data_IF_669272489713
#
_entry.id   IF_669272489713
#
_cell.length_a   1.000
_cell.length_b   1.000
_cell.length_c   1.000
_cell.angle_alpha   90.00
_cell.angle_beta   90.00
_cell.angle_gamma   90.00
#
_symmetry.space_group_name_H-M   'P 1'
#
loop_
_entity.id
_entity.type
_entity.pdbx_description
1 polymer ?
#
# COMPACT_ATOMS: atom_id res chain seq x y z
N UNK A 1 51.30 7.00 -17.67
CA UNK A 1 50.16 8.23 -16.85
C UNK A 1 48.87 8.64 -17.63
N UNK A 2 48.93 8.77 -18.59
CA UNK A 2 47.56 9.33 -19.65
C UNK A 2 46.13 7.86 -19.34
N UNK A 3 46.79 6.85 -19.58
CA UNK A 3 45.80 5.89 -19.59
C UNK A 3 45.39 4.84 -17.84
N UNK A 4 46.06 6.04 -17.06
CA UNK A 4 45.87 5.38 -15.74
C UNK A 4 44.68 7.06 -15.18
N UNK A 5 45.03 8.20 -15.82
CA UNK A 5 43.82 8.77 -15.35
C UNK A 5 42.80 8.83 -15.90
N UNK A 6 42.10 8.09 -17.49
CA UNK A 6 40.95 8.02 -17.75
C UNK A 6 40.44 6.64 -17.27
N UNK A 7 40.94 5.94 -16.50
CA UNK A 7 40.53 5.03 -15.79
C UNK A 7 40.22 4.78 -14.42
N UNK A 8 40.63 6.17 -13.80
CA UNK A 8 40.23 6.68 -12.30
C UNK A 8 38.59 7.41 -12.85
N UNK A 9 38.65 8.33 -14.48
CA UNK A 9 37.77 9.03 -14.76
C UNK A 9 36.49 7.75 -14.88
N UNK A 10 36.53 6.96 -15.35
CA UNK A 10 35.81 5.42 -15.75
C UNK A 10 34.88 4.83 -13.97
N UNK A 11 36.25 4.71 -13.41
CA UNK A 11 35.63 4.31 -11.91
C UNK A 11 34.72 5.29 -11.24
N UNK A 12 35.39 6.67 -11.18
CA UNK A 12 34.13 7.55 -10.43
C UNK A 12 32.84 7.88 -11.43
N UNK A 13 32.71 7.63 -12.96
CA UNK A 13 31.87 7.12 -13.26
C UNK A 13 30.78 6.23 -13.04
N UNK A 14 31.20 4.93 -12.72
CA UNK A 14 30.20 4.24 -12.26
C UNK A 14 30.13 3.80 -10.79
N UNK A 15 30.26 4.79 -10.01
CA UNK A 15 29.98 5.08 -8.51
C UNK A 15 28.67 5.94 -8.51
N UNK A 16 28.39 6.24 -9.68
CA UNK A 16 26.94 6.86 -9.10
C UNK A 16 26.16 5.82 -9.19
N UNK A 17 25.85 5.10 -8.21
CA UNK A 17 24.63 4.52 -7.46
C UNK A 17 24.23 5.66 -6.80
N UNK A 18 23.21 6.30 -7.75
CA UNK A 18 22.56 6.79 -6.73
C UNK A 18 21.71 5.72 -5.66
N UNK A 19 21.81 6.32 -4.70
CA UNK A 19 20.64 5.59 -3.91
C UNK A 19 20.08 6.56 -3.93
N UNK A 20 18.43 5.98 -5.12
CA UNK A 20 17.59 6.77 -5.31
C UNK A 20 17.14 7.48 -3.84
N UNK A 21 16.61 9.00 -3.84
CA UNK A 21 16.33 9.72 -2.71
C UNK A 21 15.08 9.04 -1.94
N UNK A 22 14.92 8.48 -0.76
CA UNK A 22 13.60 7.95 -0.59
C UNK A 22 12.29 9.04 -0.37
N UNK A 23 11.20 8.87 -1.06
CA UNK A 23 10.19 9.99 -1.16
C UNK A 23 9.69 9.76 0.25
N UNK A 24 9.65 8.74 1.39
CA UNK A 24 8.67 9.19 2.41
C UNK A 24 9.64 8.90 3.77
N UNK A 25 10.50 10.04 3.79
CA UNK A 25 11.22 9.92 4.68
C UNK A 25 10.82 10.66 6.25
N UNK A 26 9.95 10.89 6.34
CA UNK A 26 8.99 11.95 6.75
C UNK A 26 7.63 12.09 6.69
N UNK A 27 6.72 12.56 7.76
CA UNK A 27 5.79 12.99 7.29
C UNK A 27 5.75 14.21 6.46
N UNK A 28 4.60 14.02 5.40
CA UNK A 28 4.47 15.08 4.68
C UNK A 28 2.88 14.69 3.64
N UNK A 29 2.66 15.75 3.39
CA UNK A 29 1.52 15.51 2.45
C UNK A 29 2.10 15.82 0.87
N UNK A 30 1.54 14.89 0.12
CA UNK A 30 1.88 15.01 -1.30
C UNK A 30 0.66 15.13 -2.00
N UNK A 31 1.02 16.74 -2.72
CA UNK A 31 -0.48 17.65 -3.28
C UNK A 31 0.02 17.56 -4.91
N UNK A 32 -0.95 16.83 -5.90
CA UNK A 32 -0.93 16.66 -7.16
C UNK A 32 -1.67 17.10 -7.77
N UNK A 33 -1.92 17.34 -8.67
CA UNK A 33 -2.97 18.00 -9.75
C UNK A 33 -4.50 17.41 -9.13
N UNK A 34 -4.22 16.28 -9.46
CA UNK A 34 -6.20 15.82 -9.20
C UNK A 34 -6.01 15.13 -7.74
N UNK A 35 -5.08 14.84 -7.01
CA UNK A 35 -5.27 13.68 -5.89
C UNK A 35 -4.05 14.31 -4.72
N UNK A 36 -4.98 13.94 -3.71
CA UNK A 36 -4.02 14.64 -2.03
C UNK A 36 -3.69 13.25 -1.16
N UNK A 37 -2.58 12.89 -1.24
CA UNK A 37 -2.22 11.90 -0.16
C UNK A 37 -1.30 12.10 1.13
N UNK A 38 -1.95 11.45 2.21
CA UNK A 38 -0.75 11.90 2.93
C UNK A 38 0.09 11.08 3.63
N UNK A 39 1.44 11.03 3.71
CA UNK A 39 2.48 9.95 4.65
C UNK A 39 2.58 10.76 5.31
N UNK A 40 2.47 9.50 6.45
CA UNK A 40 2.58 9.43 7.92
C UNK A 40 3.59 8.49 8.58
N UNK A 41 4.73 8.66 9.21
CA UNK A 41 5.98 8.14 8.84
C UNK A 41 5.84 8.21 11.08
N UNK A 42 6.53 7.23 11.15
CA UNK A 42 6.69 6.92 12.61
C UNK A 42 8.21 6.84 13.13
N UNK A 43 8.55 6.68 14.14
CA UNK A 43 9.65 7.19 14.95
C UNK A 43 10.04 5.26 14.06
N UNK A 44 9.62 4.28 14.23
CA UNK A 44 10.32 2.97 13.66
C UNK A 44 10.52 3.03 11.87
N UNK A 45 10.62 4.20 11.55
CA UNK A 45 10.43 3.99 10.53
C UNK A 45 9.23 4.19 9.69
N UNK A 46 8.22 3.20 10.49
CA UNK A 46 7.10 2.35 9.34
C UNK A 46 6.27 3.81 8.72
N UNK A 47 6.04 3.91 7.57
CA UNK A 47 5.58 4.63 6.32
C UNK A 47 3.74 4.16 6.49
N UNK A 48 2.71 4.88 6.58
CA UNK A 48 1.42 4.76 6.38
C UNK A 48 1.14 5.57 5.13
N UNK A 49 0.46 5.44 4.11
CA UNK A 49 0.64 6.06 3.00
C UNK A 49 -1.22 5.65 2.52
N UNK A 50 -1.49 6.80 2.20
CA UNK A 50 -2.93 7.02 2.24
C UNK A 50 -3.88 8.27 1.28
N UNK A 51 -5.03 7.87 0.78
CA UNK A 51 -5.36 9.55 0.04
C UNK A 51 -5.91 10.34 1.07
N UNK A 52 -5.20 11.79 1.31
CA UNK A 52 -6.01 12.93 2.55
C UNK A 52 -7.34 13.11 2.16
N UNK A 53 -8.13 12.44 3.73
CA UNK A 53 -9.24 12.80 3.79
C UNK A 53 -9.98 11.25 3.72
N UNK A 54 -9.61 10.37 3.63
CA UNK A 54 -10.00 9.20 4.09
C UNK A 54 -10.05 8.59 5.74
N UNK A 55 -11.34 8.17 5.86
CA UNK A 55 -11.94 8.79 6.97
C UNK A 55 -11.93 6.97 7.90
N UNK A 56 -11.00 6.14 7.80
CA UNK A 56 -11.14 4.87 8.33
C UNK A 56 -9.80 4.72 8.88
N UNK A 57 -8.58 5.85 8.27
CA UNK A 57 -7.08 5.50 9.03
C UNK A 57 -7.28 6.00 10.31
N UNK A 58 -6.85 5.08 10.72
CA UNK A 58 -6.35 5.30 12.51
C UNK A 58 -8.08 5.53 13.54
N UNK A 59 -9.02 5.27 12.44
CA UNK A 59 -10.41 5.02 12.99
C UNK A 59 -10.82 3.54 13.68
N UNK A 60 -10.52 3.46 15.13
CA UNK A 60 -10.99 2.20 15.28
C UNK A 60 -12.10 1.37 14.74
N UNK A 61 -12.49 -0.08 14.40
CA UNK A 61 -13.00 -0.72 13.92
C UNK A 61 -14.35 -0.99 15.11
N UNK A 62 -15.36 -0.42 15.31
CA UNK A 62 -16.33 -0.84 15.98
C UNK A 62 -17.39 -1.67 15.87
N UNK A 63 -18.19 -1.96 16.18
CA UNK A 63 -19.52 -2.79 16.24
C UNK A 63 -20.96 -1.73 15.79
N UNK A 64 -21.32 -1.43 15.06
CA UNK A 64 -22.18 -0.33 14.58
C UNK A 64 -23.36 -0.19 15.73
N UNK A 65 -24.10 -1.13 16.47
CA UNK A 65 -25.01 -1.16 16.87
C UNK A 65 -24.57 -0.45 18.54
N UNK A 66 -23.73 -1.06 19.42
CA UNK A 66 -23.09 -1.16 20.74
C UNK A 66 -21.93 0.03 20.60
N UNK A 67 -21.55 0.37 19.52
CA UNK A 67 -20.26 1.53 19.97
C UNK A 67 -18.94 0.86 20.15
N UNK A 68 -19.66 -0.48 20.33
CA UNK A 68 -17.72 -1.50 20.70
C UNK A 68 -16.96 -1.70 19.93
N UNK A 69 -16.00 -1.80 20.85
CA UNK A 69 -14.54 -2.06 19.70
C UNK A 69 -14.29 -3.49 19.20
N UNK A 70 -14.38 -3.68 17.88
CA UNK A 70 -14.41 -5.07 17.52
C UNK A 70 -13.45 -5.25 17.96
N UNK A 71 -13.09 -6.67 18.39
CA UNK A 71 -11.91 -7.32 18.31
C UNK A 71 -12.16 -9.04 18.16
N UNK A 72 -11.24 -9.44 16.72
CA UNK A 72 -10.97 -10.30 16.78
C UNK A 72 -10.33 -11.68 17.62
N UNK A 73 -11.12 -12.59 17.88
CA UNK A 73 -10.57 -13.79 18.68
C UNK A 73 -10.69 -14.56 17.88
N UNK A 74 -10.36 -16.14 18.20
CA UNK A 74 -10.38 -17.31 17.71
C UNK A 74 -11.37 -17.92 17.03
N UNK A 75 -12.80 -17.84 17.61
CA UNK A 75 -13.71 -18.12 17.81
C UNK A 75 -15.00 -17.01 17.02
N UNK A 76 -14.49 -15.91 16.84
CA UNK A 76 -14.93 -14.78 15.77
C UNK A 76 -15.43 -15.39 14.39
N UNK A 77 -16.61 -14.86 13.89
CA UNK A 77 -16.83 -15.85 13.04
C UNK A 77 -16.41 -14.85 11.72
N UNK A 78 -16.80 -15.30 10.36
CA UNK A 78 -15.52 -14.94 9.64
C UNK A 78 -16.64 -13.26 8.92
N UNK A 79 -16.00 -12.62 9.08
CA UNK A 79 -16.73 -10.93 8.43
C UNK A 79 -16.69 -10.64 6.68
N UNK A 80 -16.08 -11.38 6.62
CA UNK A 80 -15.98 -11.83 4.57
C UNK A 80 -15.89 -13.03 4.65
N UNK A 81 -16.57 -13.53 3.13
CA UNK A 81 -16.57 -15.14 2.42
C UNK A 81 -15.37 -14.94 2.24
N UNK A 82 -14.74 -16.27 1.96
CA UNK A 82 -13.51 -16.56 1.64
C UNK A 82 -13.53 -16.10 0.01
N UNK A 83 -12.28 -15.33 0.02
CA UNK A 83 -11.37 -14.81 -0.96
C UNK A 83 -10.86 -15.56 -2.12
N UNK A 84 -11.07 -15.83 -3.03
CA UNK A 84 -11.38 -16.93 -4.25
C UNK A 84 -9.93 -16.52 -5.17
N UNK A 85 -9.50 -17.46 -5.65
CA UNK A 85 -8.21 -17.32 -6.53
C UNK A 85 -8.23 -15.72 -7.59
N UNK A 86 -9.49 -15.40 -8.30
CA UNK A 86 -9.35 -14.53 -8.84
C UNK A 86 -9.06 -13.45 -8.50
N UNK A 87 -9.62 -13.06 -7.12
CA UNK A 87 -9.44 -11.86 -6.57
C UNK A 87 -8.27 -11.40 -6.26
N UNK A 88 -7.41 -12.90 -6.02
CA UNK A 88 -5.49 -12.81 -5.81
C UNK A 88 -5.38 -12.44 -7.18
N UNK A 89 -5.82 -12.88 -8.22
CA UNK A 89 -5.27 -13.09 -9.70
C UNK A 89 -5.30 -11.30 -9.90
N UNK A 90 -6.33 -10.66 -9.29
CA UNK A 90 -6.78 -9.84 -10.43
C UNK A 90 -6.12 -8.14 -9.50
N UNK A 91 -6.12 -8.52 -7.87
CA UNK A 91 -4.99 -7.92 -7.13
C UNK A 91 -3.71 -7.95 -7.86
N UNK A 92 -2.79 -9.13 -7.63
CA UNK A 92 -1.86 -9.09 -8.65
C UNK A 92 -1.34 -8.34 -9.85
N UNK A 93 -2.68 -8.59 -10.50
CA UNK A 93 -2.83 -8.38 -12.00
C UNK A 93 -2.27 -6.27 -12.01
N UNK A 94 -3.24 -5.91 -11.00
CA UNK A 94 -3.60 -4.52 -10.75
C UNK A 94 -2.27 -4.24 -10.42
N UNK A 95 -1.46 -4.64 -9.28
CA UNK A 95 -0.41 -4.31 -8.67
C UNK A 95 0.65 -4.43 -9.82
N UNK A 96 1.08 -5.50 -10.76
CA UNK A 96 2.37 -6.09 -11.23
C UNK A 96 2.09 -4.65 -12.84
N UNK A 97 0.72 -4.31 -13.14
CA UNK A 97 0.67 -3.29 -14.10
C UNK A 97 0.74 -1.47 -13.49
N UNK A 98 0.94 -1.43 -12.43
CA UNK A 98 0.76 -0.20 -12.06
C UNK A 98 2.66 0.03 -12.02
N UNK A 99 3.08 -1.08 -11.98
CA UNK A 99 4.94 -1.05 -11.62
C UNK A 99 5.44 -0.90 -12.84
N UNK A 100 6.52 0.21 -13.52
CA UNK A 100 7.52 -0.66 -14.52
C UNK A 100 8.62 -1.46 -14.25
N UNK A 101 9.19 -1.99 -15.29
CA UNK A 101 10.32 -2.94 -14.99
C UNK A 101 11.23 -2.77 -14.39
N UNK A 102 11.71 -1.63 -14.23
CA UNK A 102 12.94 -0.59 -13.69
C UNK A 102 12.24 -0.98 -11.81
N UNK A 103 11.14 0.12 -11.33
CA UNK A 103 10.57 -0.56 -10.49
C UNK A 103 10.43 -1.99 -9.63
N UNK A 104 9.84 -2.34 -10.71
CA UNK A 104 9.68 -4.10 -10.02
C UNK A 104 11.45 -4.64 -9.73
N UNK A 105 12.16 -4.34 -10.88
CA UNK A 105 13.35 -4.85 -9.98
C UNK A 105 13.95 -4.43 -9.08
N UNK A 106 13.86 -2.86 -8.46
CA UNK A 106 14.74 -2.41 -7.70
C UNK A 106 13.69 -2.99 -6.28
N UNK A 107 12.21 -3.25 -6.31
CA UNK A 107 11.31 -3.88 -5.45
C UNK A 107 11.85 -5.32 -5.01
N UNK A 108 12.10 -5.84 -5.90
CA UNK A 108 12.64 -7.55 -5.73
C UNK A 108 12.83 -8.11 -4.97
N UNK A 109 11.96 -8.95 -4.25
CA UNK A 109 12.22 -10.15 -3.23
C UNK A 109 11.41 -9.21 -1.46
N UNK A 110 11.11 -8.04 -2.10
CA UNK A 110 10.90 -6.81 -1.00
C UNK A 110 9.21 -6.89 -1.11
N UNK A 111 8.15 -7.11 0.59
CA UNK A 111 6.78 -6.84 0.31
C UNK A 111 6.50 -5.45 0.67
N UNK A 112 5.51 -5.21 0.52
CA UNK A 112 4.63 -3.97 1.46
C UNK A 112 2.92 -4.55 1.51
N UNK A 113 2.24 -4.05 2.69
CA UNK A 113 0.97 -4.29 3.22
C UNK A 113 0.46 -3.42 2.30
N UNK A 114 -1.01 -3.68 1.83
CA UNK A 114 -2.30 -3.19 1.15
C UNK A 114 -3.27 -3.13 2.34
N UNK A 115 -3.49 -2.36 3.07
CA UNK A 115 -4.77 -2.80 3.73
C UNK A 115 -5.67 -1.97 3.34
N UNK A 116 -7.17 -2.65 2.94
CA UNK A 116 -8.55 -2.28 2.36
C UNK A 116 -9.50 -2.19 3.40
N UNK A 117 -10.26 -0.83 3.20
CA UNK A 117 -11.57 -0.48 3.51
C UNK A 117 -12.95 -0.41 3.12
N UNK A 118 -13.49 -1.62 3.59
CA UNK A 118 -14.19 -2.43 2.90
C UNK A 118 -16.14 -1.98 3.68
N UNK A 119 -16.75 -1.40 2.61
CA UNK A 119 -17.93 -1.34 2.85
C UNK A 119 -18.52 -2.27 3.61
N UNK A 120 -19.29 -2.33 4.79
CA UNK A 120 -20.15 -3.68 5.35
C UNK A 120 -20.98 -4.15 4.54
N UNK A 121 -21.90 -2.96 3.77
CA UNK A 121 -23.39 -3.08 3.79
C UNK A 121 -23.18 -3.98 1.82
N UNK A 122 -22.27 -3.20 1.36
CA UNK A 122 -21.67 -3.01 -0.22
C UNK A 122 -20.72 -4.05 -0.57
N UNK A 123 -19.69 -4.09 -0.04
CA UNK A 123 -18.31 -5.18 -0.05
C UNK A 123 -17.63 -4.19 -0.85
N UNK A 124 -18.04 -3.08 -1.60
CA UNK A 124 -17.13 -1.89 -2.17
C UNK A 124 -15.40 -1.54 -1.01
N UNK A 125 -14.93 -1.49 -1.94
CA UNK A 125 -13.21 -0.76 -0.86
C UNK A 125 -13.70 0.66 -1.43
N UNK A 126 -13.98 1.23 -0.25
CA UNK A 126 -13.48 2.61 -0.42
C UNK A 126 -12.73 3.49 0.29
N UNK A 127 -11.98 2.85 0.86
CA UNK A 127 -10.36 3.71 0.95
C UNK A 127 -9.12 2.46 0.87
N UNK A 128 -8.11 2.74 0.46
CA UNK A 128 -7.04 1.88 0.81
C UNK A 128 -5.67 2.81 1.39
N UNK A 129 -4.64 1.53 2.16
CA UNK A 129 -3.62 2.59 2.60
C UNK A 129 -2.77 1.24 2.16
N UNK A 130 -1.62 2.17 2.38
CA UNK A 130 0.04 1.16 1.88
C UNK A 130 0.62 1.29 3.16
N UNK A 131 1.20 0.09 3.74
CA UNK A 131 2.49 0.49 4.75
C UNK A 131 3.75 -0.20 4.16
N UNK A 132 4.72 0.56 4.45
CA UNK A 132 6.41 0.05 4.15
C UNK A 132 7.43 0.74 5.13
N UNK A 133 8.53 0.26 4.59
CA UNK A 133 9.63 0.83 5.78
C UNK A 133 10.14 2.40 5.19
N UNK A 134 10.89 3.21 5.57
CA UNK A 134 11.04 4.42 4.65
C UNK A 134 12.42 4.46 4.38
N UNK A 135 13.17 3.16 4.50
CA UNK A 135 14.64 2.64 4.20
C UNK A 135 14.55 1.35 3.12
N UNK A 136 13.07 1.20 3.07
CA UNK A 136 13.11 0.13 2.30
C UNK A 136 12.60 0.61 0.31
N UNK A 137 13.22 -0.32 -0.23
CA UNK A 137 13.22 -0.13 -1.32
C UNK A 137 11.46 0.40 -2.37
N UNK A 138 10.45 0.30 -1.45
CA UNK A 138 9.31 0.51 -1.54
C UNK A 138 9.43 2.44 -1.38
N UNK A 139 9.81 3.04 -0.62
CA UNK A 139 10.25 4.30 -0.03
C UNK A 139 10.60 5.24 -1.33
N UNK A 140 11.23 4.58 -2.04
CA UNK A 140 11.62 4.74 -3.61
C UNK A 140 10.47 4.78 -4.96
N UNK A 141 9.87 4.46 -4.41
CA UNK A 141 8.54 4.24 -5.14
C UNK A 141 7.48 5.99 -5.34
N UNK A 142 7.39 6.06 -7.13
CA UNK A 142 6.69 7.49 -6.78
C UNK A 142 5.08 7.40 -6.59
N UNK A 143 4.73 8.08 -6.07
CA UNK A 143 3.15 8.30 -5.40
C UNK A 143 2.60 7.86 -6.35
N UNK A 144 2.29 8.39 -7.67
CA UNK A 144 1.63 7.55 -8.89
C UNK A 144 1.09 6.09 -8.94
N UNK A 145 2.36 5.58 -8.75
CA UNK A 145 2.30 4.18 -8.16
C UNK A 145 1.18 3.61 -7.29
N UNK A 146 1.61 4.33 -6.26
CA UNK A 146 0.26 4.06 -5.44
C UNK A 146 -1.20 4.43 -5.51
N UNK A 147 -1.06 5.45 -6.42
CA UNK A 147 -2.78 6.17 -6.83
C UNK A 147 -3.09 5.17 -8.12
N UNK A 148 -2.41 4.64 -8.21
CA UNK A 148 -2.65 3.62 -9.63
C UNK A 148 -3.30 2.26 -9.04
N UNK A 149 -2.72 2.12 -8.01
CA UNK A 149 -2.62 0.67 -7.66
C UNK A 149 -4.42 1.23 -6.94
N UNK A 150 -4.35 2.07 -5.78
CA UNK A 150 -5.54 2.28 -5.07
C UNK A 150 -6.95 2.51 -6.80
N UNK A 151 -6.90 3.38 -7.39
CA UNK A 151 -7.91 3.03 -8.73
C UNK A 151 -8.18 1.79 -9.21
N UNK A 152 -7.21 0.86 -9.36
CA UNK A 152 -7.53 -0.18 -10.12
C UNK A 152 -7.62 -1.31 -9.04
N UNK A 153 -7.32 -1.30 -7.59
CA UNK A 153 -8.00 -1.86 -6.46
C UNK A 153 -9.59 -1.76 -6.31
N UNK A 154 -9.79 -0.21 -6.18
CA UNK A 154 -11.36 0.44 -5.92
C UNK A 154 -12.65 -0.02 -6.97
N UNK A 155 -11.75 -0.13 -8.19
CA UNK A 155 -12.58 -0.04 -9.16
C UNK A 155 -13.04 -1.81 -9.92
N UNK A 156 -11.70 -2.85 -9.35
CA UNK A 156 -12.30 -4.00 -9.80
C UNK A 156 -12.37 -5.22 -8.67
N UNK A 157 -11.85 -4.50 -7.70
CA UNK A 157 -12.04 -5.72 -6.83
C UNK A 157 -13.45 -5.24 -5.97
N UNK A 158 -14.57 -6.26 -4.72
CA UNK A 158 -15.13 -6.08 -3.69
C UNK A 158 -15.20 -7.25 -2.91
N UNK A 159 -15.47 -7.48 -1.85
CA UNK A 159 -15.44 -8.41 -1.17
C UNK A 159 -17.47 -8.61 -0.94
N UNK A 160 -17.76 -9.81 -0.26
CA UNK A 160 -18.83 -10.12 0.13
C UNK A 160 -18.79 -10.54 1.56
N UNK A 161 -18.89 -9.09 2.08
CA UNK A 161 -19.60 -9.44 3.95
C UNK A 161 -20.71 -10.18 4.14
N UNK A 162 -20.07 -10.87 5.36
CA UNK A 162 -21.01 -11.49 5.85
C UNK A 162 -22.12 -11.31 6.80
N UNK A 163 -23.29 -11.81 7.49
CA UNK A 163 -23.73 -11.01 8.34
C UNK A 163 -23.69 -10.25 9.39
N UNK A 164 -22.34 -11.13 9.77
CA UNK A 164 -21.15 -10.37 11.07
C UNK A 164 -20.66 -9.25 10.67
N UNK A 165 -19.97 -9.25 9.50
CA UNK A 165 -19.27 -8.19 9.21
C UNK A 165 -20.11 -6.95 8.58
N UNK A 166 -21.44 -7.35 8.40
CA UNK A 166 -22.06 -6.14 8.08
C UNK A 166 -22.47 -5.30 9.76
N UNK A 167 -22.05 -5.86 10.46
CA UNK A 167 -22.10 -5.33 11.62
C UNK A 167 -21.52 -4.22 12.29
N UNK A 168 -20.03 -4.26 11.31
CA UNK A 168 -18.89 -3.34 11.93
C UNK A 168 -19.05 -1.65 11.07
N UNK A 169 -18.55 -0.85 11.63
CA UNK A 169 -18.64 0.53 11.11
C UNK A 169 -17.48 0.17 9.58
N UNK A 170 -16.95 -0.75 9.47
CA UNK A 170 -16.22 -0.77 8.17
C UNK A 170 -15.38 -2.34 8.19
N UNK A 171 -14.87 -3.08 7.14
CA UNK A 171 -14.59 -3.95 7.62
C UNK A 171 -12.61 -3.73 6.93
N UNK A 172 -11.86 -4.75 7.97
CA UNK A 172 -10.78 -4.13 7.77
C UNK A 172 -10.17 -5.53 6.65
N UNK A 173 -9.59 -5.70 5.52
CA UNK A 173 -8.58 -6.81 5.00
C UNK A 173 -7.25 -6.31 4.77
N UNK A 174 -5.94 -6.93 4.93
CA UNK A 174 -5.09 -6.60 4.82
C UNK A 174 -4.33 -7.51 4.05
N UNK A 175 -2.95 -7.59 3.17
CA UNK A 175 -2.64 -8.87 2.50
C UNK A 175 -0.63 -7.65 2.06
N UNK A 176 0.20 -8.91 1.81
CA UNK A 176 1.36 -8.42 2.08
C UNK A 176 1.99 -8.71 0.19
N UNK A 177 1.77 -7.68 -0.25
CA UNK A 177 2.05 -7.75 -2.11
C UNK A 177 3.40 -7.22 -2.00
N UNK A 178 3.43 -8.09 -3.48
CA UNK A 178 5.03 -7.22 -4.10
C UNK A 178 4.41 -7.68 -5.83
N UNK A 179 4.76 -6.76 -6.53
CA UNK A 179 5.55 -7.01 -8.32
C UNK A 179 5.78 -7.90 -8.51
N UNK A 180 5.52 -8.96 -9.45
CA UNK A 180 6.38 -9.79 -9.88
C UNK A 180 6.76 -9.31 -11.57
#
# INVERSE_FOLDING_TARGET
MKTFITFIYLISCTLYLFAQPSYYTQTKTFTENDYIYQCDVRESGMVTLYKKGDKWIYTPQIIRSTGEHFIMYDDTPDIIETVNNDFIYTCKSIINKAFSSTEKQRVKGSKFVLSMYINPDTGKIDEVAFEFFSIGSYATIPISVYRNIELGIKQKLSFKPTTEGKKLNYILYWIDVSPE
#
